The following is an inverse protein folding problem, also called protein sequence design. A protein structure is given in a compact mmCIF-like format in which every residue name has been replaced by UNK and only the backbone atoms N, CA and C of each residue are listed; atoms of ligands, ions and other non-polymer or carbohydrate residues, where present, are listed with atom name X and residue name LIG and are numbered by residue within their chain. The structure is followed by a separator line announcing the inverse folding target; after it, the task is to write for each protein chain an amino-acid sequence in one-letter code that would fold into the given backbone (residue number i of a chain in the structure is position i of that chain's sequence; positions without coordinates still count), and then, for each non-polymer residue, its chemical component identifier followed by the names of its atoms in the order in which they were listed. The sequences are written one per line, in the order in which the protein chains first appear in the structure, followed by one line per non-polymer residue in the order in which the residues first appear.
data_IF_100401008492
#
_entry.id   IF_100401008492
#
_cell.length_a   1.000
_cell.length_b   1.000
_cell.length_c   1.000
_cell.angle_alpha   90.00
_cell.angle_beta   90.00
_cell.angle_gamma   90.00
#
_symmetry.space_group_name_H-M   'P 1'
#
loop_
_entity.id
_entity.type
_entity.pdbx_description
1 polymer ?
#
# COMPACT_ATOMS: atom_id res chain seq x y z
N UNK A 1 1.49 -22.53 17.08
CA UNK A 1 2.56 -21.35 16.56
C UNK A 1 2.65 -20.85 17.47
N UNK A 2 3.78 -20.08 18.25
CA UNK A 2 4.03 -18.98 18.67
C UNK A 2 5.17 -18.08 18.28
N UNK A 3 5.22 -17.06 18.38
CA UNK A 3 6.58 -16.22 18.15
C UNK A 3 6.13 -14.66 17.18
N UNK A 4 6.92 -13.81 17.05
CA UNK A 4 6.34 -11.93 16.40
C UNK A 4 7.50 -12.39 15.31
N UNK A 5 7.33 -11.58 14.48
CA UNK A 5 7.96 -10.97 13.30
C UNK A 5 7.88 -9.75 12.88
N UNK A 6 9.04 -8.52 12.76
CA UNK A 6 9.14 -7.55 12.29
C UNK A 6 9.41 -7.46 11.37
N UNK A 7 9.03 -6.93 10.39
CA UNK A 7 9.84 -6.13 9.32
C UNK A 7 9.65 -4.70 8.83
N UNK A 8 11.14 -3.86 9.06
CA UNK A 8 11.04 -2.66 8.30
C UNK A 8 11.67 -1.84 6.86
N UNK A 9 10.98 -1.90 5.90
CA UNK A 9 11.69 -1.68 4.95
C UNK A 9 11.72 -0.35 4.58
N UNK A 10 12.78 0.42 3.92
CA UNK A 10 13.41 1.87 3.70
C UNK A 10 13.84 1.49 2.07
N UNK A 11 12.85 2.35 1.20
CA UNK A 11 13.92 2.31 0.33
C UNK A 11 13.94 3.84 -0.09
N UNK A 12 15.04 4.27 -0.52
CA UNK A 12 15.37 5.82 -1.21
C UNK A 12 16.20 5.84 -2.34
N UNK A 13 15.32 6.65 -3.08
CA UNK A 13 16.24 6.86 -4.30
C UNK A 13 16.83 8.40 -4.22
N UNK A 14 18.05 8.39 -5.01
CA UNK A 14 18.48 10.12 -4.89
C UNK A 14 17.93 10.95 -5.29
N UNK A 15 18.06 12.40 -4.43
CA UNK A 15 17.00 13.11 -4.42
C UNK A 15 17.39 14.15 -5.70
N UNK A 16 17.76 13.87 -6.79
CA UNK A 16 18.11 14.73 -7.98
C UNK A 16 17.69 15.72 -8.20
N UNK A 17 16.11 16.29 -7.74
CA UNK A 17 15.34 17.11 -7.87
C UNK A 17 16.02 18.42 -7.14
N UNK A 18 16.38 17.92 -6.07
CA UNK A 18 17.26 19.33 -5.16
C UNK A 18 18.33 19.60 -5.97
N UNK A 19 19.00 18.96 -6.37
CA UNK A 19 20.86 19.47 -7.41
C UNK A 19 20.28 19.98 -8.72
N UNK A 20 19.25 20.32 -9.24
CA UNK A 20 18.60 20.25 -10.25
C UNK A 20 18.16 21.87 -10.52
N UNK A 21 18.83 23.16 -10.32
CA UNK A 21 18.08 24.39 -10.42
C UNK A 21 17.27 24.58 -11.59
N UNK A 22 15.76 24.32 -11.53
CA UNK A 22 14.68 24.16 -12.75
C UNK A 22 13.53 24.58 -11.92
N UNK A 23 12.85 24.88 -12.76
CA UNK A 23 10.92 25.57 -12.44
C UNK A 23 10.31 24.64 -12.20
N UNK A 24 10.11 23.35 -11.34
CA UNK A 24 9.20 22.33 -10.97
C UNK A 24 8.02 22.68 -11.01
N UNK A 25 7.35 23.70 -10.72
CA UNK A 25 6.14 23.96 -10.92
C UNK A 25 5.50 24.49 -11.99
N UNK A 26 6.59 25.83 -12.55
CA UNK A 26 5.96 25.60 -14.07
C UNK A 26 5.96 24.52 -15.36
N UNK A 27 7.18 23.08 -15.18
CA UNK A 27 6.82 21.66 -15.32
C UNK A 27 5.53 21.39 -15.06
N UNK A 28 5.26 21.33 -13.44
CA UNK A 28 3.89 20.48 -13.46
C UNK A 28 2.74 21.28 -14.14
N UNK A 29 2.39 22.45 -14.32
CA UNK A 29 1.53 23.54 -14.91
C UNK A 29 1.86 22.74 -16.54
N UNK A 30 2.62 23.11 -17.13
CA UNK A 30 2.95 22.51 -18.23
C UNK A 30 2.54 21.29 -18.90
N UNK A 31 2.52 20.43 -17.81
CA UNK A 31 2.87 18.74 -18.12
C UNK A 31 1.25 18.19 -18.08
N UNK A 32 0.31 19.10 -16.98
CA UNK A 32 -0.96 19.40 -17.23
C UNK A 32 -1.54 18.04 -16.35
N UNK A 33 -0.48 17.59 -15.78
CA UNK A 33 -0.59 16.43 -14.58
C UNK A 33 -1.95 16.64 -13.41
N UNK A 34 -2.97 15.95 -12.87
CA UNK A 34 -3.94 16.65 -12.54
C UNK A 34 -4.97 17.65 -12.73
N UNK A 35 -4.92 18.12 -14.16
CA UNK A 35 -6.13 18.59 -14.98
C UNK A 35 -6.82 18.06 -16.22
N UNK A 36 -8.00 17.75 -16.35
CA UNK A 36 -9.08 17.23 -17.17
C UNK A 36 -8.93 18.28 -18.68
N UNK A 37 -7.73 19.32 -18.75
CA UNK A 37 -7.76 20.05 -19.87
C UNK A 37 -7.72 18.70 -21.06
N UNK A 38 -8.36 19.09 -21.89
CA UNK A 38 -8.24 18.95 -23.56
C UNK A 38 -7.22 19.92 -24.47
N UNK A 39 -6.36 19.03 -24.28
CA UNK A 39 -4.91 19.85 -25.16
C UNK A 39 -4.98 20.07 -26.76
N UNK A 40 -4.97 20.71 -27.23
CA UNK A 40 -4.62 20.87 -28.67
C UNK A 40 -3.05 20.36 -28.93
N UNK A 41 -3.24 19.78 -30.17
CA UNK A 41 -1.94 18.65 -30.76
C UNK A 41 -0.48 19.50 -30.26
N UNK A 42 -0.19 20.88 -30.26
CA UNK A 42 1.08 21.91 -30.00
C UNK A 42 1.28 21.35 -28.29
N UNK A 43 -0.09 21.71 -27.92
CA UNK A 43 -0.15 21.60 -26.24
C UNK A 43 0.27 20.45 -25.61
N UNK A 44 -0.61 19.17 -26.59
CA UNK A 44 0.00 17.99 -26.31
C UNK A 44 1.81 17.41 -26.21
N UNK A 45 2.62 18.05 -27.61
CA UNK A 45 3.54 17.60 -27.52
C UNK A 45 4.46 18.78 -26.63
N UNK A 46 4.37 19.66 -25.92
CA UNK A 46 4.47 20.83 -24.61
C UNK A 46 4.17 19.99 -23.48
N UNK A 47 3.29 19.56 -23.27
CA UNK A 47 2.77 18.45 -22.26
C UNK A 47 3.83 17.32 -22.02
N UNK A 48 3.96 16.08 -23.17
CA UNK A 48 4.91 15.34 -23.29
C UNK A 48 5.93 15.69 -22.91
N UNK A 49 6.56 16.50 -22.95
CA UNK A 49 8.23 17.25 -23.05
C UNK A 49 8.56 17.27 -21.90
N UNK A 50 7.48 17.76 -21.19
CA UNK A 50 7.25 18.56 -19.64
C UNK A 50 7.11 17.32 -18.49
N UNK A 51 6.31 16.26 -18.94
CA UNK A 51 6.49 14.91 -18.30
C UNK A 51 7.53 14.44 -18.40
N UNK A 52 8.17 14.48 -19.70
CA UNK A 52 9.64 13.40 -19.81
C UNK A 52 10.64 13.94 -19.31
N UNK A 53 10.36 15.39 -19.05
CA UNK A 53 11.70 15.98 -18.15
C UNK A 53 11.77 15.91 -16.81
N UNK A 54 10.03 15.80 -16.07
CA UNK A 54 10.03 15.75 -14.74
C UNK A 54 10.10 14.27 -14.06
N UNK A 55 9.89 13.14 -15.33
CA UNK A 55 10.23 11.62 -14.80
C UNK A 55 11.48 11.50 -15.59
N UNK A 56 12.18 12.07 -15.76
CA UNK A 56 14.18 11.53 -16.59
C UNK A 56 14.58 11.14 -15.50
N UNK A 57 14.38 11.24 -13.92
CA UNK A 57 14.90 10.62 -12.82
C UNK A 57 13.38 10.66 -11.85
N UNK A 58 12.83 9.61 -11.78
CA UNK A 58 12.49 8.70 -10.44
C UNK A 58 12.42 8.91 -9.44
N UNK A 59 12.28 10.09 -8.63
CA UNK A 59 12.69 10.44 -7.32
C UNK A 59 11.70 9.80 -5.68
N UNK A 60 11.84 9.02 -4.88
CA UNK A 60 10.78 8.55 -4.01
C UNK A 60 11.40 8.09 -2.78
N UNK A 61 11.23 8.19 -1.50
CA UNK A 61 11.10 7.60 -0.82
C UNK A 61 9.89 6.79 -0.17
N UNK A 62 10.14 5.17 0.12
CA UNK A 62 9.19 4.33 0.72
C UNK A 62 9.56 3.48 2.05
N UNK A 63 8.98 3.46 2.89
CA UNK A 63 8.93 3.29 4.12
C UNK A 63 7.62 2.63 4.09
N UNK A 64 8.02 0.98 4.98
CA UNK A 64 6.85 -0.22 5.14
C UNK A 64 7.61 -0.47 5.99
N UNK A 65 6.36 -0.86 6.86
CA UNK A 65 6.29 -1.76 8.33
C UNK A 65 5.40 -2.38 8.79
N UNK A 66 5.72 -3.74 8.91
CA UNK A 66 5.10 -5.18 8.73
C UNK A 66 5.16 -5.02 10.60
N UNK A 67 4.42 -5.49 10.72
CA UNK A 67 4.06 -6.60 12.48
C UNK A 67 3.46 -7.89 12.40
N UNK A 68 3.97 -9.25 12.76
CA UNK A 68 3.25 -10.10 13.05
C UNK A 68 3.30 -10.84 14.36
N UNK A 69 2.54 -11.19 14.69
CA UNK A 69 2.57 -12.19 15.99
C UNK A 69 1.59 -13.02 16.09
N UNK A 70 1.85 -14.02 17.30
CA UNK A 70 1.54 -15.51 17.05
C UNK A 70 1.40 -15.39 18.67
N UNK A 71 0.11 -15.55 19.21
CA UNK A 71 -0.06 -15.50 20.61
C UNK A 71 -0.90 -16.77 21.16
N UNK A 72 -0.26 -18.13 21.52
CA UNK A 72 -1.61 -19.10 22.05
C UNK A 72 -2.54 -18.68 22.80
N UNK A 73 -3.88 -19.15 23.40
CA UNK A 73 -4.95 -17.95 24.28
C UNK A 73 -4.81 -19.67 25.21
N UNK A 74 -4.52 -20.59 24.34
CA UNK A 74 -4.70 -21.97 25.46
C UNK A 74 -3.41 -22.59 25.62
N UNK A 75 -3.74 -23.71 26.46
CA UNK A 75 -2.09 -24.48 26.78
C UNK A 75 -2.19 -25.37 25.69
N UNK A 76 -0.43 -24.47 24.90
CA UNK A 76 0.48 -25.39 23.90
C UNK A 76 0.57 -26.24 23.54
N UNK A 77 0.74 -27.42 24.69
CA UNK A 77 0.81 -28.84 25.06
C UNK A 77 -0.15 -29.33 24.26
N UNK A 78 -1.81 -28.56 24.45
CA UNK A 78 -2.89 -29.41 24.05
C UNK A 78 -2.89 -29.52 22.05
N UNK A 79 -3.69 -30.63 22.11
CA UNK A 79 -4.13 -30.66 20.56
C UNK A 79 -5.02 -29.98 20.08
N UNK A 80 -5.53 -28.95 20.66
CA UNK A 80 -6.70 -28.07 20.51
C UNK A 80 -5.95 -26.86 20.93
N UNK A 81 -4.59 -26.26 20.39
CA UNK A 81 -4.12 -24.62 20.53
C UNK A 81 -4.83 -24.11 19.77
N UNK A 82 -5.54 -22.97 20.57
CA UNK A 82 -6.13 -21.53 19.90
C UNK A 82 -5.24 -20.69 20.39
N UNK A 83 -5.21 -20.20 19.07
CA UNK A 83 -4.23 -19.14 18.28
C UNK A 83 -4.52 -17.92 17.88
N UNK A 84 -4.12 -16.63 18.32
CA UNK A 84 -4.42 -14.93 17.80
C UNK A 84 -3.21 -14.74 17.25
N UNK A 85 -3.75 -14.73 15.92
CA UNK A 85 -2.37 -13.95 14.78
C UNK A 85 -2.86 -12.54 15.20
N UNK A 86 -1.69 -11.51 15.60
CA UNK A 86 -2.28 -10.62 15.02
C UNK A 86 -1.39 -9.71 14.12
N UNK A 87 -1.68 -8.84 13.02
CA UNK A 87 -0.88 -7.87 11.99
C UNK A 87 -1.08 -6.76 12.24
N UNK A 88 -0.18 -5.83 12.02
CA UNK A 88 0.12 -4.65 11.39
C UNK A 88 0.80 -4.28 10.71
N UNK A 89 0.25 -3.44 9.77
CA UNK A 89 1.03 -3.05 8.34
C UNK A 89 0.95 -1.27 8.19
N UNK A 90 2.17 -0.78 7.98
CA UNK A 90 1.78 0.84 7.62
C UNK A 90 2.77 0.62 6.72
N UNK A 91 2.55 1.59 5.08
CA UNK A 91 3.34 1.73 4.41
C UNK A 91 3.07 3.38 3.84
N UNK A 92 4.17 4.14 3.74
CA UNK A 92 4.24 5.14 3.41
C UNK A 92 5.19 5.66 1.97
N UNK A 93 4.87 6.20 1.14
CA UNK A 93 5.12 6.40 -0.22
C UNK A 93 5.37 8.39 -0.48
N UNK A 94 6.83 8.48 -0.21
CA UNK A 94 6.32 10.33 -0.50
C UNK A 94 7.48 10.89 -1.41
N UNK A 95 7.75 11.72 -1.96
CA UNK A 95 8.34 12.65 -2.78
C UNK A 95 9.35 13.39 -1.94
N UNK A 96 10.49 14.18 -2.38
CA UNK A 96 11.38 15.04 -2.08
C UNK A 96 10.74 16.39 -2.49
N UNK A 97 10.18 16.12 -3.71
CA UNK A 97 9.84 17.60 -4.27
C UNK A 97 8.33 17.43 -4.47
N UNK A 98 7.23 18.33 -4.03
CA UNK A 98 5.64 18.21 -4.12
C UNK A 98 5.31 18.36 -5.38
N UNK A 99 5.88 18.49 -6.25
CA UNK A 99 5.48 18.48 -8.07
C UNK A 99 5.94 17.11 -8.59
N UNK A 100 6.86 16.54 -7.81
CA UNK A 100 7.60 15.45 -8.60
C UNK A 100 6.96 14.03 -7.95
N UNK A 101 5.60 13.86 -7.34
CA UNK A 101 5.18 12.85 -6.97
C UNK A 101 4.97 11.44 -8.28
N UNK A 102 5.41 10.29 -7.47
CA UNK A 102 6.20 9.11 -8.19
C UNK A 102 5.26 8.16 -8.60
N UNK A 103 4.90 8.59 -9.94
CA UNK A 103 3.77 7.17 -10.12
C UNK A 103 3.93 5.62 -10.15
N UNK A 104 4.99 5.70 -9.62
CA UNK A 104 5.92 4.05 -9.70
C UNK A 104 5.48 3.90 -7.92
N UNK A 105 5.29 2.29 -7.59
CA UNK A 105 5.56 1.59 -6.00
C UNK A 105 4.22 2.60 -5.81
N UNK A 106 3.03 2.63 -6.12
CA UNK A 106 2.16 3.57 -5.16
C UNK A 106 1.71 2.03 -4.49
N UNK A 107 0.88 2.07 -4.00
CA UNK A 107 0.09 0.88 -3.17
C UNK A 107 -1.58 1.14 -4.25
N UNK A 108 -2.12 -0.44 -4.23
CA UNK A 108 -3.06 -1.06 -4.82
C UNK A 108 -3.79 -1.54 -3.44
N UNK A 109 -4.89 -0.64 -2.56
CA UNK A 109 -5.73 -1.42 -1.56
C UNK A 109 -7.15 -1.76 -2.00
N UNK A 110 -7.23 -3.02 -1.43
CA UNK A 110 -8.61 -3.70 -1.17
C UNK A 110 -8.21 -4.89 -1.81
N UNK A 111 -9.40 -5.89 -1.68
CA UNK A 111 -9.59 -7.48 -2.11
C UNK A 111 -9.14 -8.84 -1.79
N UNK A 112 -8.38 -9.36 -2.40
CA UNK A 112 -7.75 -10.51 -2.45
C UNK A 112 -6.60 -10.81 -1.92
N UNK A 113 -5.79 -9.45 -2.86
CA UNK A 113 -4.19 -9.26 -2.71
C UNK A 113 -3.87 -10.01 -4.03
N UNK A 114 -4.17 -10.67 -4.76
CA UNK A 114 -4.24 -11.90 -5.65
C UNK A 114 -4.13 -10.84 -7.40
N UNK A 115 -5.42 -10.10 -7.49
CA UNK A 115 -5.28 -8.89 -8.30
C UNK A 115 -4.67 -7.67 -8.65
N UNK A 116 -3.75 -7.81 -9.35
CA UNK A 116 -2.86 -6.56 -8.83
C UNK A 116 -3.14 -5.35 -10.36
N UNK A 117 -3.33 -4.05 -9.59
CA UNK A 117 -3.16 -3.22 -11.09
C UNK A 117 -2.46 -3.15 -12.11
N UNK A 118 -2.44 -3.60 -13.21
CA UNK A 118 -2.06 -3.61 -14.94
C UNK A 118 -1.12 -2.42 -14.60
N UNK A 119 -0.63 -1.35 -13.57
CA UNK A 119 0.49 0.01 -13.77
C UNK A 119 1.31 -0.78 -12.80
N UNK A 120 2.54 0.54 -13.91
CA UNK A 120 3.67 0.94 -12.98
C UNK A 120 3.84 0.65 -11.83
N UNK A 121 4.12 -0.80 -11.28
CA UNK A 121 4.57 -1.53 -10.31
C UNK A 121 3.86 -1.37 -8.97
N UNK A 122 2.66 -1.15 -8.93
CA UNK A 122 1.89 -1.10 -7.85
C UNK A 122 1.92 -2.32 -6.74
N UNK A 123 2.35 -1.46 -5.95
CA UNK A 123 2.13 -2.98 -4.51
C UNK A 123 0.73 -3.18 -4.55
N UNK A 124 0.35 -4.47 -4.08
CA UNK A 124 -0.76 -4.99 -4.07
C UNK A 124 -1.05 -5.46 -2.69
N UNK A 125 -2.40 -4.69 -2.08
CA UNK A 125 -2.57 -5.12 -0.55
C UNK A 125 -3.46 -5.10 -0.39
N UNK A 126 -4.00 -6.63 0.09
CA UNK A 126 -5.43 -7.07 0.73
C UNK A 126 -6.02 -6.27 1.37
N UNK A 127 -7.19 -6.36 1.38
CA UNK A 127 -7.97 -6.16 2.31
C UNK A 127 -9.63 -6.63 2.32
N UNK A 128 -9.63 -8.04 2.77
CA UNK A 128 -10.41 -9.13 2.87
C UNK A 128 -11.87 -8.23 3.20
N UNK A 129 -13.45 -9.02 2.40
CA UNK A 129 -14.24 -7.89 2.56
C UNK A 129 -14.74 -6.67 1.37
N UNK A 130 -13.33 -6.41 0.67
CA UNK A 130 -13.94 -5.21 -0.31
C UNK A 130 -13.46 -5.67 -1.34
N UNK A 131 -13.79 -5.28 -2.64
CA UNK A 131 -13.29 -5.16 -3.92
C UNK A 131 -11.96 -4.61 -4.15
N UNK A 132 -11.06 -5.38 -5.02
CA UNK A 132 -9.87 -5.00 -5.71
C UNK A 132 -9.61 -3.15 -6.00
N UNK A 133 -8.62 -2.73 -5.33
CA UNK A 133 -8.75 -1.56 -5.45
C UNK A 133 -9.39 -0.46 -5.02
N UNK A 134 -10.58 -1.18 -4.21
CA UNK A 134 -11.13 0.20 -4.09
C UNK A 134 -11.48 1.17 -3.38
N UNK A 135 -10.01 1.23 -2.25
CA UNK A 135 -9.38 2.14 -1.34
C UNK A 135 -8.21 3.06 -2.26
N UNK A 136 -8.11 2.78 -3.73
CA UNK A 136 -7.16 3.32 -4.55
C UNK A 136 -7.94 3.08 -5.82
N UNK A 137 -9.19 3.92 -6.20
CA UNK A 137 -9.22 3.85 -7.70
C UNK A 137 -8.91 4.57 -8.76
N UNK A 138 -9.01 3.80 -9.95
CA UNK A 138 -8.60 4.01 -10.89
C UNK A 138 -8.44 5.80 -10.78
N UNK A 139 -7.77 6.41 -11.39
CA UNK A 139 -7.55 7.98 -11.75
C UNK A 139 -8.22 9.03 -10.53
N UNK A 140 -8.75 8.52 -9.56
CA UNK A 140 -9.59 9.37 -8.69
C UNK A 140 -8.07 9.66 -7.34
N UNK A 141 -6.63 8.45 -7.31
CA UNK A 141 -5.38 8.72 -6.75
C UNK A 141 -4.75 7.76 -6.44
N UNK A 142 -3.65 7.50 -6.56
CA UNK A 142 -2.38 6.68 -6.23
C UNK A 142 -2.61 6.60 -4.74
N UNK A 143 -2.14 5.06 -4.08
CA UNK A 143 -2.46 5.23 -2.84
C UNK A 143 -0.86 5.38 -2.71
N UNK A 144 -0.74 6.46 -1.77
CA UNK A 144 0.20 7.10 -1.16
C UNK A 144 0.67 6.29 -0.31
N UNK A 145 -0.12 6.39 0.75
CA UNK A 145 -0.04 5.57 2.33
C UNK A 145 -1.63 4.52 2.44
N UNK A 146 -0.74 3.64 3.28
CA UNK A 146 -2.08 2.69 3.51
C UNK A 146 -1.86 2.16 4.95
N UNK A 147 -2.72 1.79 5.98
CA UNK A 147 -2.44 1.37 7.26
C UNK A 147 -3.55 0.01 7.11
N UNK A 148 -3.16 -1.15 7.57
CA UNK A 148 -3.76 -2.40 7.41
C UNK A 148 -3.53 -3.27 8.95
N UNK A 149 -4.81 -3.44 9.73
CA UNK A 149 -4.71 -4.03 11.08
C UNK A 149 -5.67 -5.59 11.14
N UNK A 150 -4.43 -6.59 11.32
CA UNK A 150 -5.37 -7.80 11.35
C UNK A 150 -5.12 -8.45 12.62
N UNK A 151 -6.55 -9.18 13.28
CA UNK A 151 -6.90 -9.95 13.81
C UNK A 151 -7.34 -11.46 13.77
N UNK A 152 -6.78 -12.48 13.55
CA UNK A 152 -7.36 -13.72 13.46
C UNK A 152 -7.30 -14.71 14.74
N UNK A 153 -8.41 -15.41 14.64
CA UNK A 153 -8.24 -16.67 15.81
C UNK A 153 -8.11 -17.91 14.68
N UNK A 154 -6.96 -18.92 14.97
CA UNK A 154 -6.69 -20.05 14.45
C UNK A 154 -7.27 -20.91 15.20
N UNK A 155 -8.61 -21.73 14.95
CA UNK A 155 -8.94 -22.96 15.92
C UNK A 155 -8.44 -24.10 14.71
N UNK A 156 -7.57 -24.96 15.40
CA UNK A 156 -7.11 -26.56 14.71
C UNK A 156 -8.11 -27.59 14.78
N UNK A 157 -8.75 -28.12 13.77
CA UNK A 157 -9.76 -29.13 13.59
C UNK A 157 -8.14 -30.48 13.47
N UNK A 158 -7.44 -30.48 12.60
CA UNK A 158 -6.38 -31.20 12.38
C UNK A 158 -5.22 -30.88 12.06
N UNK A 159 -4.10 -31.65 12.86
CA UNK A 159 -2.44 -31.64 12.85
C UNK A 159 -1.78 -32.54 12.61
N UNK A 160 -2.02 -33.39 11.38
CA UNK A 160 -1.23 -34.41 11.39
C UNK A 160 0.03 -33.92 10.50
N UNK A 161 1.32 -34.88 10.07
CA UNK A 161 2.22 -34.30 8.84
C UNK A 161 1.78 -34.48 7.86
N UNK A 162 0.86 -35.00 6.99
CA UNK A 162 0.13 -35.10 5.37
C UNK A 162 -1.02 -34.32 5.58
N UNK A 163 -1.38 -34.11 6.36
CA UNK A 163 -2.89 -33.40 6.66
C UNK A 163 -2.94 -32.53 7.68
N UNK A 164 -2.99 -31.00 7.46
CA UNK A 164 -3.75 -29.68 8.38
C UNK A 164 -4.79 -29.39 8.07
N UNK A 165 -5.95 -29.06 8.83
CA UNK A 165 -7.15 -28.71 8.97
C UNK A 165 -7.00 -27.57 10.20
N UNK A 166 -7.60 -25.93 9.47
CA UNK A 166 -7.67 -25.33 10.66
C UNK A 166 -9.33 -24.45 10.28
N UNK A 167 -9.49 -24.32 11.32
CA UNK A 167 -10.71 -22.82 11.27
C UNK A 167 -10.08 -21.72 11.03
N UNK A 168 -10.61 -20.68 10.65
CA UNK A 168 -10.24 -19.27 10.72
C UNK A 168 -11.23 -18.02 11.20
N UNK A 169 -10.97 -17.68 11.99
CA UNK A 169 -12.10 -16.11 12.47
C UNK A 169 -11.10 -14.90 12.63
N UNK A 170 -11.56 -14.23 11.29
CA UNK A 170 -10.51 -12.43 11.19
C UNK A 170 -11.37 -11.41 11.25
N UNK A 171 -10.74 -10.31 12.06
CA UNK A 171 -10.96 -9.02 11.55
C UNK A 171 -10.51 -8.65 11.27
N UNK A 172 -10.50 -7.48 9.88
CA UNK A 172 -9.76 -6.92 9.49
C UNK A 172 -10.19 -5.41 9.23
N UNK A 173 -9.10 -4.29 9.37
CA UNK A 173 -9.66 -2.77 9.02
C UNK A 173 -8.00 -2.17 8.75
N UNK A 174 -8.52 -1.54 6.87
CA UNK A 174 -7.64 -0.70 6.91
C UNK A 174 -8.57 0.69 6.33
N UNK A 175 -7.18 0.89 5.10
CA UNK A 175 -7.59 1.80 4.56
C UNK A 175 -6.19 2.73 3.79
N UNK A 176 -6.55 3.39 2.51
CA UNK A 176 -5.18 3.90 2.00
C UNK A 176 -5.46 5.08 1.66
N UNK A 177 -4.39 6.66 1.35
CA UNK A 177 -4.81 7.94 1.38
C UNK A 177 -4.04 8.36 0.09
N UNK A 178 -4.25 9.47 -0.02
CA UNK A 178 -3.64 9.83 -1.29
C UNK A 178 -2.33 10.58 -1.16
N UNK A 179 -2.27 11.18 0.22
CA UNK A 179 -1.05 11.91 0.73
C UNK A 179 -0.72 10.98 2.03
N UNK A 180 0.73 11.23 2.51
CA UNK A 180 1.21 10.87 3.64
C UNK A 180 0.86 12.02 4.93
N UNK A 181 0.63 13.41 4.68
CA UNK A 181 0.26 13.95 5.52
C UNK A 181 -1.50 13.69 5.98
N UNK A 182 -2.45 13.16 5.37
CA UNK A 182 -3.44 12.79 5.54
C UNK A 182 -4.09 11.74 6.59
N UNK A 183 -2.94 11.08 6.60
CA UNK A 183 -3.14 9.21 7.52
C UNK A 183 -3.94 9.61 8.57
N UNK A 184 -4.79 9.11 8.68
CA UNK A 184 -5.39 8.75 10.13
C UNK A 184 -5.67 7.32 10.39
N UNK A 185 -4.37 6.89 11.37
CA UNK A 185 -4.47 5.68 11.34
C UNK A 185 -5.69 4.76 12.25
N UNK A 186 -6.50 5.69 12.72
CA UNK A 186 -7.40 5.38 13.41
C UNK A 186 -9.18 5.08 12.67
N UNK A 187 -9.07 5.99 11.24
CA UNK A 187 -9.77 5.91 10.01
C UNK A 187 -9.64 4.60 9.23
N UNK A 188 -10.70 3.21 9.99
CA UNK A 188 -10.24 2.36 9.13
C UNK A 188 -11.77 2.09 9.05
N UNK A 189 -11.97 1.55 7.63
CA UNK A 189 -12.36 0.74 6.81
C UNK A 189 -12.32 -0.66 7.29
N UNK A 190 -13.65 -1.64 7.85
CA UNK A 190 -13.43 -2.68 8.90
C UNK A 190 -14.16 -3.96 8.16
N UNK A 191 -13.30 -5.33 8.10
CA UNK A 191 -14.61 -6.58 7.58
C UNK A 191 -14.01 -7.51 8.46
N UNK A 192 -14.93 -8.56 8.53
CA UNK A 192 -15.28 -9.70 9.16
C UNK A 192 -15.23 -10.63 9.09
N UNK A 193 -14.98 -12.18 8.77
CA UNK A 193 -15.08 -13.27 8.45
C UNK A 193 -14.49 -14.33 8.94
N UNK A 194 -15.36 -15.13 8.45
CA UNK A 194 -14.48 -17.03 9.12
C UNK A 194 -14.35 -17.64 7.88
#
# INVERSE_FOLDING_TARGET
RTGSNFSLDLNITPPVSLFRNKNWEQLYKDSGIGTNAMYTSNQTAKATAATQEMYKWIEYWKLKFKARTYTPLSDPNSKWTLVLMTRAEIGLLGSYNKYLKSPFETFYVGGDGMSGSYGYAQETIALRGYDNGVFTPWRSGDGYAYTRFTAELHFPFMLQPSTTIYGLAFLEGGNAWTDVKDVSPFNLKRSAGA
#
